data_IF_474752056955
#
_entry.id   IF_474752056955
#
_cell.length_a   1.000
_cell.length_b   1.000
_cell.length_c   1.000
_cell.angle_alpha   90.00
_cell.angle_beta   90.00
_cell.angle_gamma   90.00
#
_symmetry.space_group_name_H-M   'P 1'
#
loop_
_entity.id
_entity.type
_entity.pdbx_description
1 polymer ?
#
# COMPACT_ATOMS: atom_id res chain seq x y z
N UNK A 1 12.91 6.15 -9.28
CA UNK A 1 11.44 5.80 -8.95
C UNK A 1 10.59 5.99 -7.83
N UNK A 2 9.70 6.86 -8.04
CA UNK A 2 9.22 7.73 -6.23
C UNK A 2 9.24 6.87 -5.18
N UNK A 3 9.77 6.77 -4.11
CA UNK A 3 9.64 5.27 -2.93
C UNK A 3 8.17 5.72 -2.78
N UNK A 4 7.53 4.12 -2.54
CA UNK A 4 6.16 4.30 -2.46
C UNK A 4 5.74 4.42 -1.30
N UNK A 5 6.60 3.84 -0.03
CA UNK A 5 6.77 3.65 1.51
C UNK A 5 7.24 5.17 1.80
N UNK A 6 7.35 5.94 2.27
CA UNK A 6 7.98 6.88 3.43
C UNK A 6 8.18 6.15 4.77
N UNK A 7 8.96 7.29 5.80
CA UNK A 7 8.72 7.06 7.51
C UNK A 7 7.53 6.06 7.68
N UNK A 8 6.32 6.70 7.99
CA UNK A 8 4.98 6.14 7.95
C UNK A 8 4.25 5.40 7.04
N UNK A 9 4.89 4.39 6.13
CA UNK A 9 3.61 3.90 5.06
C UNK A 9 3.43 4.72 4.35
N UNK A 10 2.91 4.14 2.96
CA UNK A 10 2.08 5.12 1.91
C UNK A 10 1.10 6.22 2.31
N UNK A 11 1.58 7.56 1.78
CA UNK A 11 0.87 8.69 1.82
C UNK A 11 0.36 9.63 1.12
N UNK A 12 -0.85 10.42 0.78
CA UNK A 12 -0.99 11.09 -0.33
C UNK A 12 -2.45 12.10 -0.01
N UNK A 13 -2.74 12.73 -1.31
CA UNK A 13 -4.09 13.19 -1.01
C UNK A 13 -4.60 12.16 -1.43
N UNK A 14 -5.96 11.91 -1.28
CA UNK A 14 -6.82 10.97 -2.03
C UNK A 14 -6.81 11.10 -3.42
N UNK A 15 -7.37 10.25 -4.23
CA UNK A 15 -7.64 10.38 -5.06
C UNK A 15 -6.55 11.26 -6.32
N UNK A 16 -5.28 11.00 -5.69
CA UNK A 16 -3.90 11.25 -6.37
C UNK A 16 -2.87 10.62 -6.03
N UNK A 17 -2.31 10.35 -7.09
CA UNK A 17 -0.77 9.19 -6.90
C UNK A 17 -0.20 10.00 -5.63
N UNK A 18 0.46 9.46 -5.11
CA UNK A 18 0.27 7.84 -4.53
C UNK A 18 -0.88 7.15 -4.23
N UNK A 19 -2.13 7.89 -3.83
CA UNK A 19 -3.34 7.43 -3.19
C UNK A 19 -4.38 7.59 -4.00
N UNK A 20 -4.29 7.12 -5.08
CA UNK A 20 -5.10 6.37 -5.78
C UNK A 20 -6.06 4.81 -4.94
N UNK A 21 -7.36 4.68 -5.62
CA UNK A 21 -7.99 3.40 -5.24
C UNK A 21 -7.02 1.86 -6.05
N UNK A 22 -7.01 2.21 -6.92
CA UNK A 22 -6.47 1.28 -7.63
C UNK A 22 -5.06 1.06 -7.10
N UNK A 23 -4.16 1.91 -6.94
CA UNK A 23 -2.77 1.96 -6.02
C UNK A 23 -3.13 1.10 -4.32
N UNK A 24 -4.58 1.67 -3.68
CA UNK A 24 -4.85 0.91 -2.60
C UNK A 24 -5.00 -0.76 -2.64
N UNK A 25 -5.90 -0.90 -3.67
CA UNK A 25 -6.28 -2.59 -4.19
C UNK A 25 -5.37 -3.28 -4.47
N UNK A 26 -3.98 -2.70 -5.17
CA UNK A 26 -2.64 -3.56 -5.54
C UNK A 26 -2.03 -3.93 -3.82
N UNK A 27 -2.02 -2.36 -3.15
CA UNK A 27 -1.29 -2.90 -1.84
C UNK A 27 -2.20 -3.39 -0.82
N UNK A 28 -3.10 -3.22 -0.54
CA UNK A 28 -3.71 -4.76 0.34
C UNK A 28 -3.89 -5.47 0.05
N UNK A 29 -4.08 -6.00 -1.90
CA UNK A 29 -3.68 -7.67 -2.23
C UNK A 29 -2.25 -8.50 -1.48
N UNK A 30 -1.47 -7.40 -2.12
CA UNK A 30 -0.07 -7.43 -1.82
C UNK A 30 0.37 -7.85 -0.01
N UNK A 31 -0.38 -7.25 0.94
CA UNK A 31 -0.53 -7.34 2.16
C UNK A 31 -1.37 -9.00 2.46
N UNK A 32 -2.29 -8.78 2.01
CA UNK A 32 -3.09 -10.03 2.66
C UNK A 32 -2.41 -11.29 1.74
N UNK A 33 -1.56 -10.88 1.14
CA UNK A 33 -0.24 -12.45 0.34
C UNK A 33 0.56 -12.73 1.26
N UNK A 34 1.02 -11.41 2.16
CA UNK A 34 2.65 -11.41 2.84
C UNK A 34 1.79 -11.79 4.01
N UNK A 35 0.66 -11.02 4.92
CA UNK A 35 -0.06 -11.51 6.13
C UNK A 35 -0.71 -13.29 6.38
N UNK A 36 -1.18 -13.96 5.25
CA UNK A 36 -1.65 -15.06 4.80
C UNK A 36 -1.32 -16.06 5.17
N UNK A 37 0.13 -16.26 6.35
CA UNK A 37 0.72 -17.36 7.25
C UNK A 37 -0.15 -17.23 8.72
N UNK A 38 -0.60 -18.16 9.42
CA UNK A 38 -0.41 -18.18 10.62
C UNK A 38 0.20 -16.79 11.18
N UNK A 39 0.07 -16.16 12.26
CA UNK A 39 0.64 -15.21 13.07
C UNK A 39 1.93 -15.32 13.55
N UNK A 40 3.00 -14.51 12.96
CA UNK A 40 3.81 -13.88 13.98
C UNK A 40 3.35 -13.28 15.36
#
# INVERSE_FOLDING_TARGET
MPRLFGTDGVRGVANQEPMTPETVVKLVRAAAQLFKAPGA
#
